data_IF_227633807199
#
_entry.id   IF_227633807199
#
_cell.length_a   1.000
_cell.length_b   1.000
_cell.length_c   1.000
_cell.angle_alpha   90.00
_cell.angle_beta   90.00
_cell.angle_gamma   90.00
#
_symmetry.space_group_name_H-M   'P 1'
#
loop_
_entity.id
_entity.type
_entity.pdbx_description
1 polymer ?
#
# COMPACT_ATOMS: atom_id res chain seq x y z
N UNK A 1 22.14 4.84 -3.04
CA UNK A 1 21.49 4.42 -1.93
C UNK A 1 20.22 4.21 -1.99
N UNK A 2 19.73 2.51 -1.96
CA UNK A 2 18.87 1.61 -1.79
C UNK A 2 18.34 2.33 -0.57
N UNK A 3 17.12 2.91 -0.88
CA UNK A 3 16.29 3.14 0.59
C UNK A 3 15.11 2.32 0.67
N UNK A 4 16.31 1.17 1.58
CA UNK A 4 14.97 -0.03 2.51
C UNK A 4 13.86 0.67 3.02
N UNK A 5 12.40 0.16 2.01
CA UNK A 5 11.63 0.85 3.16
C UNK A 5 11.45 0.25 4.24
N UNK A 6 11.33 0.90 5.55
CA UNK A 6 11.39 0.03 7.19
C UNK A 6 9.56 0.96 7.23
N UNK A 7 9.22 -0.36 8.38
CA UNK A 7 7.52 0.16 8.36
C UNK A 7 7.89 0.91 9.73
N UNK A 8 7.03 2.24 9.54
CA UNK A 8 7.25 3.46 10.75
C UNK A 8 6.35 3.35 11.91
N UNK A 9 5.60 2.38 12.16
CA UNK A 9 4.78 1.31 12.99
C UNK A 9 5.62 0.61 13.84
N UNK A 10 6.20 -0.51 13.08
CA UNK A 10 6.93 -1.86 13.66
C UNK A 10 8.30 -2.14 13.25
N UNK A 11 8.96 -1.15 12.72
CA UNK A 11 9.97 -0.74 12.30
C UNK A 11 10.33 -2.42 11.34
N UNK A 12 9.71 -2.98 11.14
CA UNK A 12 10.14 -4.74 10.56
C UNK A 12 10.14 -4.43 8.84
N UNK A 13 10.73 -5.01 8.11
CA UNK A 13 11.22 -4.50 6.60
C UNK A 13 9.72 -4.66 5.88
N UNK A 14 9.74 -3.84 4.71
CA UNK A 14 8.88 -3.79 3.94
C UNK A 14 8.86 -4.54 2.57
N UNK A 15 7.87 -5.52 1.92
CA UNK A 15 8.07 -6.17 0.77
C UNK A 15 7.49 -5.29 0.16
N UNK A 16 7.99 -4.62 -1.34
CA UNK A 16 7.32 -4.39 -2.51
C UNK A 16 6.99 -5.31 -3.69
N UNK A 17 5.92 -5.42 -3.65
CA UNK A 17 5.18 -6.08 -5.43
C UNK A 17 4.47 -5.39 -5.85
N UNK A 18 3.98 -5.70 -7.07
CA UNK A 18 3.44 -5.13 -8.23
C UNK A 18 2.01 -6.14 -8.25
N UNK A 19 1.55 -5.62 -8.06
CA UNK A 19 -0.11 -5.62 -8.63
C UNK A 19 -1.30 -4.87 -8.95
N UNK A 20 -2.12 -5.76 -10.30
CA UNK A 20 -2.15 -4.70 -11.35
C UNK A 20 -1.76 -3.26 -11.43
N UNK A 21 -0.75 -3.30 -11.58
CA UNK A 21 0.39 -2.38 -12.58
C UNK A 21 0.31 -0.83 -11.48
N UNK A 22 0.14 -1.75 -9.96
CA UNK A 22 0.67 -0.89 -8.85
C UNK A 22 1.36 -1.22 -7.93
N UNK A 23 2.39 -0.89 -7.37
CA UNK A 23 3.39 -1.12 -6.73
C UNK A 23 2.94 -0.67 -5.14
N UNK A 24 3.25 -1.88 -4.43
CA UNK A 24 2.28 -1.89 -3.28
C UNK A 24 3.30 -2.59 -2.00
N UNK A 25 3.86 -1.85 -1.22
CA UNK A 25 4.56 -2.44 -0.29
C UNK A 25 3.75 -2.38 1.66
N UNK A 26 3.91 -3.51 1.64
CA UNK A 26 3.54 -4.27 2.54
C UNK A 26 4.59 -5.14 3.46
N UNK A 27 4.32 -4.55 4.95
CA UNK A 27 4.90 -4.84 5.71
C UNK A 27 5.30 -6.14 6.08
N UNK A 28 6.15 -6.80 6.23
CA UNK A 28 6.06 -8.41 7.15
C UNK A 28 6.00 -8.11 8.50
N UNK A 29 6.16 -7.78 9.30
CA UNK A 29 5.42 -7.54 10.65
C UNK A 29 4.55 -7.29 11.35
N UNK A 30 4.01 -6.11 10.66
CA UNK A 30 2.24 -5.54 11.22
C UNK A 30 1.47 -5.65 10.55
N UNK A 31 1.58 -6.28 9.09
CA UNK A 31 0.81 -6.54 8.06
C UNK A 31 0.34 -4.74 7.45
N UNK A 32 0.72 -3.91 7.77
CA UNK A 32 0.10 -2.68 7.45
C UNK A 32 0.92 -1.96 5.96
N UNK A 33 0.35 -1.21 5.11
CA UNK A 33 0.38 -1.39 3.46
C UNK A 33 0.78 0.21 3.82
N UNK A 34 1.97 0.16 3.16
CA UNK A 34 2.74 1.65 2.79
C UNK A 34 2.28 2.54 1.41
N UNK A 35 1.40 3.39 1.13
CA UNK A 35 0.62 3.78 -0.05
C UNK A 35 1.13 5.30 0.13
N UNK A 36 1.62 6.11 -1.15
CA UNK A 36 1.91 7.20 -1.33
C UNK A 36 0.51 8.24 -1.24
N UNK A 37 0.65 9.18 -0.75
CA UNK A 37 -0.53 9.82 -0.42
C UNK A 37 -1.33 10.48 -1.69
N UNK A 38 -1.11 10.13 -2.82
CA UNK A 38 -1.77 9.83 -4.34
C UNK A 38 -2.18 8.70 -4.47
N UNK A 39 -2.06 7.45 -4.19
CA UNK A 39 -2.76 6.30 -4.39
C UNK A 39 -3.48 5.63 -3.33
N UNK A 40 -3.58 6.17 -2.00
CA UNK A 40 -4.83 6.30 -1.32
C UNK A 40 -6.12 6.75 -2.13
N UNK A 41 -5.75 8.25 -2.70
CA UNK A 41 -7.38 8.58 -3.04
C UNK A 41 -7.51 7.42 -4.35
N UNK A 42 -6.59 7.27 -5.05
CA UNK A 42 -6.75 6.45 -6.27
C UNK A 42 -7.49 5.24 -5.43
N UNK A 43 -7.06 4.36 -4.65
CA UNK A 43 -8.14 3.28 -3.91
C UNK A 43 -8.84 3.72 -3.16
N UNK A 44 -9.30 4.95 -2.47
CA UNK A 44 -11.02 4.90 -1.88
C UNK A 44 -11.31 5.54 -3.32
N UNK A 45 -10.92 5.99 -4.29
CA UNK A 45 -12.03 6.47 -5.17
C UNK A 45 -12.05 4.85 -5.81
N UNK A 46 -11.67 3.80 -5.89
CA UNK A 46 -12.22 2.66 -6.43
C UNK A 46 -12.79 1.46 -5.73
N UNK A 47 -12.88 1.86 -4.31
CA UNK A 47 -13.43 1.18 -3.27
C UNK A 47 -15.17 1.59 -3.34
N UNK A 48 -15.32 2.94 -3.84
CA UNK A 48 -16.34 4.00 -4.27
C UNK A 48 -17.07 3.97 -5.48
N UNK A 49 -15.95 3.11 -6.05
CA UNK A 49 -16.63 2.74 -7.74
C UNK A 49 -17.21 0.75 -7.51
N UNK A 50 -16.90 0.19 -6.09
CA UNK A 50 -17.54 -1.25 -6.34
C UNK A 50 -18.63 -1.00 -5.71
N UNK A 51 -18.62 -0.14 -4.48
CA UNK A 51 -19.99 -0.24 -3.59
C UNK A 51 -21.22 0.34 -4.31
N UNK A 52 -21.11 1.17 -5.70
CA UNK A 52 -22.37 1.77 -6.16
C UNK A 52 -22.93 0.77 -6.96
N UNK A 53 -22.90 -0.61 -7.00
CA UNK A 53 -23.60 -1.66 -7.61
C UNK A 53 -24.34 -2.46 -7.24
N UNK A 54 -25.40 -2.38 -5.72
CA UNK A 54 -26.21 -2.49 -4.72
C UNK A 54 -27.73 -2.67 -6.01
#
# INVERSE_FOLDING_TARGET
MTTSLTCPKCGSEMRSYERNRVLVDQCTGCGGLFLDRGELEALVAAENAWHGGG
#
